data_IF_002501384821
#
_entry.id   IF_002501384821
#
_cell.length_a   1.000
_cell.length_b   1.000
_cell.length_c   1.000
_cell.angle_alpha   90.00
_cell.angle_beta   90.00
_cell.angle_gamma   90.00
#
_symmetry.space_group_name_H-M   'P 1'
#
loop_
_entity.id
_entity.type
_entity.pdbx_description
1 polymer ?
#
# COMPACT_ATOMS: atom_id res chain seq x y z
N UNK A 1 11.61 39.40 1.28
CA UNK A 1 10.02 38.58 1.36
C UNK A 1 10.48 36.91 -0.07
N UNK A 2 11.06 36.44 0.45
CA UNK A 2 11.47 35.67 -0.87
C UNK A 2 10.12 34.19 -0.87
N UNK A 3 9.16 35.05 -2.30
CA UNK A 3 7.85 34.11 -2.35
C UNK A 3 8.91 33.22 -2.97
N UNK A 4 8.46 32.05 -2.65
CA UNK A 4 9.32 30.62 -3.29
C UNK A 4 8.96 30.51 -4.00
N UNK A 5 9.99 30.09 -4.95
CA UNK A 5 10.19 29.79 -6.71
C UNK A 5 9.44 28.15 -7.20
N UNK A 6 9.31 27.69 -6.40
CA UNK A 6 8.18 26.38 -6.48
C UNK A 6 6.61 26.89 -6.96
N UNK A 7 5.98 28.01 -7.35
CA UNK A 7 4.80 28.31 -7.19
C UNK A 7 4.58 27.90 -8.38
N UNK A 8 4.96 27.67 -9.39
CA UNK A 8 4.72 27.96 -11.07
C UNK A 8 5.23 26.49 -12.04
N UNK A 9 5.55 25.43 -10.52
CA UNK A 9 6.57 24.10 -11.51
C UNK A 9 5.30 23.66 -12.25
N UNK A 10 5.86 23.36 -13.43
CA UNK A 10 4.74 22.58 -14.10
C UNK A 10 4.46 20.81 -13.59
N UNK A 11 3.22 20.49 -13.99
CA UNK A 11 2.94 18.99 -12.93
C UNK A 11 3.94 17.69 -12.93
N UNK A 12 4.49 18.04 -14.46
CA UNK A 12 5.67 17.07 -15.02
C UNK A 12 6.97 17.04 -13.65
N UNK A 13 6.94 18.02 -13.65
CA UNK A 13 8.19 18.67 -12.48
C UNK A 13 7.82 18.47 -11.62
N UNK A 14 6.56 18.24 -10.51
CA UNK A 14 6.09 17.75 -9.74
C UNK A 14 5.87 16.90 -9.49
N UNK A 15 5.72 16.03 -10.45
CA UNK A 15 5.80 14.61 -10.35
C UNK A 15 6.83 14.16 -10.21
N UNK A 16 8.05 14.92 -10.91
CA UNK A 16 9.29 13.87 -11.31
C UNK A 16 9.91 13.86 -9.85
N UNK A 17 9.98 15.20 -8.88
CA UNK A 17 10.01 15.93 -7.68
C UNK A 17 9.35 14.73 -6.57
N UNK A 18 8.29 14.57 -6.59
CA UNK A 18 8.01 14.10 -6.21
C UNK A 18 8.26 12.10 -5.79
N UNK A 19 8.53 11.47 -6.87
CA UNK A 19 9.24 10.57 -7.46
C UNK A 19 10.17 9.66 -6.68
N UNK A 20 11.09 10.97 -6.04
CA UNK A 20 12.11 10.47 -5.73
C UNK A 20 12.42 10.78 -4.07
N UNK A 21 11.03 11.20 -3.58
CA UNK A 21 10.71 11.27 -2.14
C UNK A 21 10.02 9.83 -1.61
N UNK A 22 10.41 9.69 -0.13
CA UNK A 22 9.81 8.85 0.70
C UNK A 22 8.30 9.05 0.86
N UNK A 23 7.38 7.59 1.14
CA UNK A 23 5.93 8.05 1.56
C UNK A 23 6.06 9.13 2.48
N UNK A 24 6.09 9.25 3.68
CA UNK A 24 6.50 10.23 4.24
C UNK A 24 6.55 11.36 3.80
N UNK A 25 7.86 11.75 3.01
CA UNK A 25 8.43 12.75 2.48
C UNK A 25 7.56 13.39 1.27
N UNK A 26 6.93 12.46 0.57
CA UNK A 26 5.41 13.02 -0.44
C UNK A 26 4.33 13.27 0.40
N UNK A 27 3.90 13.24 1.63
CA UNK A 27 3.05 13.36 2.06
C UNK A 27 3.04 14.89 2.83
N UNK A 28 4.07 14.94 3.19
CA UNK A 28 5.06 16.18 3.77
C UNK A 28 4.71 17.24 2.98
N UNK A 29 5.48 17.04 2.20
CA UNK A 29 5.73 17.81 0.50
C UNK A 29 4.46 18.02 0.09
N UNK A 30 3.23 17.85 -0.18
CA UNK A 30 1.78 17.56 -0.24
C UNK A 30 1.32 18.35 0.98
N UNK A 31 1.33 18.54 1.72
CA UNK A 31 0.66 19.47 2.96
C UNK A 31 1.29 20.95 2.70
N UNK A 32 2.61 21.07 2.15
CA UNK A 32 2.64 22.66 1.74
C UNK A 32 2.24 23.13 0.55
N UNK A 33 1.52 22.40 -0.23
CA UNK A 33 1.43 23.19 -1.81
C UNK A 33 0.36 23.00 -2.02
N UNK A 34 -0.97 23.74 -2.36
CA UNK A 34 -2.14 22.86 -3.26
C UNK A 34 -1.70 21.98 -4.70
N UNK A 35 -0.97 22.87 -5.21
CA UNK A 35 -0.84 21.70 -6.55
C UNK A 35 0.00 20.92 -6.43
N UNK A 36 0.67 20.50 -5.19
CA UNK A 36 1.60 19.22 -4.90
C UNK A 36 0.38 18.03 -3.72
N UNK A 37 -0.56 18.48 -3.34
CA UNK A 37 -1.56 18.20 -2.65
C UNK A 37 -2.29 17.27 -3.92
N UNK A 38 -3.17 18.01 -4.60
CA UNK A 38 -4.03 17.80 -5.60
C UNK A 38 -3.30 16.37 -6.58
N UNK A 39 -1.92 16.30 -6.89
CA UNK A 39 -1.09 15.33 -7.29
C UNK A 39 -1.04 14.31 -6.83
N UNK A 40 -1.10 14.45 -5.26
CA UNK A 40 -0.60 13.25 -4.24
C UNK A 40 -1.97 12.72 -3.69
N UNK A 41 -2.80 13.25 -4.05
CA UNK A 41 -4.37 12.97 -3.79
C UNK A 41 -4.87 11.88 -5.39
N UNK A 42 -4.20 11.99 -6.12
CA UNK A 42 -4.96 11.09 -6.85
C UNK A 42 -4.18 9.41 -6.61
N UNK A 43 -5.13 8.34 -6.91
CA UNK A 43 -4.70 7.27 -6.92
C UNK A 43 -3.82 6.78 -7.89
N UNK A 44 -3.96 7.42 -8.88
CA UNK A 44 -3.06 6.80 -10.11
C UNK A 44 -1.28 7.24 -9.71
N UNK A 45 -1.26 8.73 -8.92
CA UNK A 45 -0.33 8.85 -9.31
C UNK A 45 0.58 7.30 -8.18
N UNK A 46 0.13 7.13 -7.48
CA UNK A 46 0.47 5.82 -6.23
C UNK A 46 0.22 4.63 -7.02
N UNK A 47 -0.23 4.46 -8.14
CA UNK A 47 -0.41 3.57 -8.54
C UNK A 47 0.99 3.31 -9.19
N UNK A 48 1.23 4.43 -10.04
CA UNK A 48 2.37 5.05 -11.07
C UNK A 48 3.66 4.40 -9.98
N UNK A 49 4.19 5.48 -9.06
CA UNK A 49 4.87 5.12 -7.83
C UNK A 49 5.02 4.12 -7.39
N UNK A 50 4.05 3.21 -7.20
CA UNK A 50 4.33 1.50 -6.52
C UNK A 50 4.34 1.07 -8.13
N UNK A 51 4.45 1.15 -9.00
CA UNK A 51 5.30 0.29 -10.67
C UNK A 51 6.29 0.46 -10.49
N UNK A 52 6.65 2.28 -10.22
CA UNK A 52 8.01 2.57 -10.56
C UNK A 52 8.83 1.83 -9.50
N UNK A 53 8.60 1.62 -8.57
CA UNK A 53 9.47 1.16 -7.43
C UNK A 53 9.24 -0.49 -7.00
N UNK A 54 8.36 -0.82 -7.73
CA UNK A 54 8.11 -2.15 -7.19
C UNK A 54 8.21 -3.19 -8.39
N UNK A 55 7.32 -2.94 -9.63
CA UNK A 55 7.51 -3.97 -10.66
C UNK A 55 8.48 -3.64 -11.57
N UNK A 56 9.16 -4.99 -11.71
CA UNK A 56 10.01 -5.21 -12.32
C UNK A 56 10.13 -4.85 -14.01
N UNK A 57 10.37 -3.19 -14.42
CA UNK A 57 10.49 -3.45 -15.95
C UNK A 57 11.79 -2.69 -15.92
N UNK A 58 11.90 -2.39 -17.22
CA UNK A 58 13.37 -2.20 -17.44
C UNK A 58 13.88 -0.87 -17.01
N UNK A 59 15.14 -0.50 -15.79
CA UNK A 59 15.46 0.31 -15.20
C UNK A 59 15.68 1.59 -15.80
N UNK A 60 16.07 1.03 -17.67
CA UNK A 60 16.58 2.30 -18.22
C UNK A 60 15.76 3.36 -18.74
N UNK A 61 14.51 3.17 -18.72
CA UNK A 61 13.90 3.94 -19.59
C UNK A 61 12.69 4.52 -18.21
N UNK A 62 12.43 4.49 -17.02
CA UNK A 62 11.88 4.50 -15.84
C UNK A 62 12.04 5.78 -15.57
N UNK A 63 12.43 6.89 -15.33
CA UNK A 63 12.45 8.15 -14.98
C UNK A 63 11.66 9.19 -15.69
N UNK A 64 12.61 9.76 -16.45
CA UNK A 64 11.87 10.25 -17.62
C UNK A 64 10.12 10.23 -18.36
N UNK A 65 10.11 8.78 -18.85
CA UNK A 65 8.94 8.44 -19.66
C UNK A 65 7.80 8.79 -18.22
N UNK A 66 7.92 8.06 -17.01
CA UNK A 66 6.73 8.19 -15.89
C UNK A 66 6.10 9.09 -15.77
N UNK A 67 6.74 10.28 -15.52
CA UNK A 67 6.07 11.95 -14.81
C UNK A 67 5.57 12.44 -16.30
N UNK A 68 5.97 12.29 -17.88
CA UNK A 68 5.46 12.10 -18.49
C UNK A 68 4.18 11.52 -19.40
N UNK A 69 4.46 10.40 -19.01
CA UNK A 69 3.09 9.43 -18.91
C UNK A 69 1.82 9.55 -18.50
N UNK A 70 2.18 9.51 -16.84
CA UNK A 70 1.73 9.94 -15.89
C UNK A 70 0.86 11.63 -16.26
N UNK A 71 1.53 12.71 -16.37
CA UNK A 71 1.13 13.83 -17.00
C UNK A 71 0.30 13.84 -18.14
N UNK A 72 0.61 13.37 -18.98
CA UNK A 72 -0.46 13.18 -20.14
C UNK A 72 -1.47 12.44 -19.85
N UNK A 73 -2.15 11.41 -19.06
CA UNK A 73 -3.03 10.68 -18.47
C UNK A 73 -3.83 11.64 -17.75
N UNK A 74 -3.32 12.71 -16.88
CA UNK A 74 -3.45 13.45 -16.00
C UNK A 74 -4.21 14.21 -16.17
N UNK A 75 -3.18 14.85 -17.77
CA UNK A 75 -3.98 16.40 -18.03
C UNK A 75 -5.06 16.44 -19.01
N UNK A 76 -4.82 14.81 -19.50
CA UNK A 76 -6.41 14.23 -20.31
C UNK A 76 -7.56 13.76 -19.53
N UNK A 77 -7.39 13.40 -18.35
CA UNK A 77 -8.33 13.27 -17.51
C UNK A 77 -8.95 14.45 -16.63
N UNK A 78 -8.50 15.48 -17.22
CA UNK A 78 -9.27 16.58 -16.60
C UNK A 78 -10.41 16.64 -16.77
N UNK A 79 -11.36 16.47 -17.57
CA UNK A 79 -12.30 15.86 -17.41
C UNK A 79 -13.57 15.01 -16.93
N UNK A 80 -12.73 14.43 -16.11
CA UNK A 80 -13.29 13.37 -15.12
C UNK A 80 -13.07 13.54 -14.02
N UNK A 81 -12.90 14.51 -12.91
CA UNK A 81 -13.43 15.11 -12.17
C UNK A 81 -15.09 13.88 -11.98
N UNK A 82 -14.88 12.89 -10.82
CA UNK A 82 -15.94 12.69 -9.94
C UNK A 82 -16.41 13.57 -8.93
N UNK A 83 -16.68 14.62 -8.77
CA UNK A 83 -17.88 15.51 -8.23
C UNK A 83 -19.10 14.56 -8.38
N UNK A 84 -18.82 13.24 -8.04
CA UNK A 84 -20.77 12.26 -8.20
C UNK A 84 -20.45 12.07 -6.73
N UNK A 85 -20.72 12.51 -5.71
CA UNK A 85 -21.62 11.68 -4.76
C UNK A 85 -22.21 11.25 -5.28
N UNK A 86 -22.29 9.62 -5.86
CA UNK A 86 -23.55 8.80 -6.67
C UNK A 86 -24.89 9.02 -6.20
N UNK A 87 -25.85 9.88 -6.95
CA UNK A 87 -27.50 9.63 -6.81
C UNK A 87 -27.81 8.36 -7.31
N UNK A 88 -27.23 7.21 -6.73
CA UNK A 88 -27.26 5.77 -6.83
C UNK A 88 -27.67 5.91 -5.37
N UNK A 89 -27.84 6.04 -4.03
CA UNK A 89 -28.57 5.88 -2.95
C UNK A 89 -29.82 5.87 -2.44
N UNK A 90 -30.83 5.89 -3.29
CA UNK A 90 -32.09 5.96 -3.97
C UNK A 90 -32.65 4.78 -4.30
N UNK A 91 -32.28 3.45 -4.76
CA UNK A 91 -32.67 2.35 -5.37
C UNK A 91 -31.68 1.10 -4.82
N UNK A 92 -32.35 0.28 -3.88
CA UNK A 92 -31.18 -0.70 -2.91
C UNK A 92 -30.74 -1.98 -3.71
N UNK A 93 -30.02 -1.99 -5.34
CA UNK A 93 -29.26 -2.64 -5.67
C UNK A 93 -27.79 -3.29 -5.27
N UNK A 94 -26.97 -3.52 -4.63
CA UNK A 94 -25.85 -4.03 -4.52
C UNK A 94 -25.33 -4.91 -5.38
N UNK A 95 -25.38 -3.90 -6.53
CA UNK A 95 -23.49 -4.19 -7.96
C UNK A 95 -22.23 -4.08 -6.82
N UNK A 96 -21.77 -4.77 -6.23
CA UNK A 96 -20.32 -5.05 -6.06
C UNK A 96 -19.58 -4.44 -7.28
N UNK A 97 -19.61 -3.11 -7.23
CA UNK A 97 -18.83 -2.64 -8.50
C UNK A 97 -16.95 -3.00 -8.19
N UNK A 98 -16.83 -3.61 -8.80
CA UNK A 98 -14.79 -3.62 -9.21
C UNK A 98 -14.58 -3.42 -8.14
N UNK A 99 -13.53 -3.98 -6.97
CA UNK A 99 -12.82 -3.83 -5.98
C UNK A 99 -11.85 -2.29 -6.88
N UNK A 100 -12.33 -1.25 -6.43
CA UNK A 100 -11.43 -0.30 -6.70
C UNK A 100 -9.83 -0.50 -5.76
N UNK A 101 -8.86 -1.12 -6.77
CA UNK A 101 -7.86 -1.12 -5.77
C UNK A 101 -7.03 -0.08 -5.12
N UNK A 102 -6.88 0.20 -3.85
CA UNK A 102 -6.52 1.24 -3.40
C UNK A 102 -5.27 1.93 -3.45
N UNK A 103 -4.24 2.16 -4.84
CA UNK A 103 -3.02 2.29 -4.57
C UNK A 103 -2.45 3.10 -3.54
N UNK A 104 -3.03 3.98 -2.98
CA UNK A 104 -2.10 5.07 -1.79
C UNK A 104 -2.16 3.50 -0.44
N UNK A 105 -2.97 3.00 -0.18
CA UNK A 105 -2.83 1.66 0.81
C UNK A 105 -1.68 0.29 0.20
N UNK A 106 -2.17 0.08 -0.72
CA UNK A 106 -1.26 -0.58 -1.14
C UNK A 106 0.19 -0.14 -0.86
N UNK A 107 0.87 1.24 -1.72
CA UNK A 107 2.30 1.78 -1.41
C UNK A 107 2.31 1.52 -0.04
N UNK A 108 1.50 2.13 0.82
CA UNK A 108 1.92 2.22 2.64
C UNK A 108 1.84 1.27 2.64
N UNK A 109 1.56 0.08 2.75
CA UNK A 109 1.25 -0.89 3.13
C UNK A 109 2.76 -1.67 2.69
N UNK A 110 2.95 -1.92 1.50
CA UNK A 110 4.67 -2.13 1.37
C UNK A 110 5.87 -1.36 1.54
N UNK A 111 5.74 -0.04 1.88
CA UNK A 111 6.82 0.75 2.62
C UNK A 111 7.32 0.89 4.16
N UNK A 112 5.72 0.18 4.47
CA UNK A 112 5.79 -0.01 6.26
C UNK A 112 6.84 -1.46 6.11
N UNK A 113 6.47 -2.49 5.23
CA UNK A 113 6.93 -3.73 5.49
C UNK A 113 8.62 -3.45 5.23
N UNK A 114 9.22 -3.11 4.08
CA UNK A 114 10.16 -2.70 3.66
C UNK A 114 10.91 -1.70 4.86
N UNK A 115 10.41 -0.89 5.71
CA UNK A 115 10.86 0.16 6.46
C UNK A 115 11.08 -0.91 7.67
N UNK A 116 10.17 -1.80 8.03
CA UNK A 116 10.15 -2.53 9.20
C UNK A 116 11.58 -3.79 8.88
N UNK A 117 11.58 -3.97 7.78
CA UNK A 117 12.80 -5.55 7.41
C UNK A 117 13.86 -4.43 7.88
N UNK A 118 14.00 -3.21 7.11
CA UNK A 118 15.78 -2.69 6.90
C UNK A 118 16.49 -2.09 8.63
N UNK A 119 15.17 -1.46 9.43
CA UNK A 119 15.20 -1.53 10.77
C UNK A 119 14.99 -2.64 11.76
N UNK A 120 15.10 -4.13 11.35
CA UNK A 120 14.97 -4.64 12.38
C UNK A 120 13.88 -4.81 13.06
N UNK A 121 12.42 -4.02 12.85
CA UNK A 121 10.74 -3.93 13.05
C UNK A 121 10.26 -4.87 13.23
N UNK A 122 10.22 -5.90 14.24
CA UNK A 122 9.41 -7.39 13.99
C UNK A 122 9.35 -7.73 15.25
N UNK A 123 8.00 -8.14 14.82
CA UNK A 123 7.32 -9.23 16.05
C UNK A 123 7.56 -10.36 15.96
N UNK A 124 7.93 -10.89 17.32
CA UNK A 124 8.12 -12.58 17.11
C UNK A 124 7.38 -13.51 18.10
N UNK A 125 7.24 -14.71 17.36
CA UNK A 125 5.69 -15.60 17.79
C UNK A 125 6.87 -16.82 17.82
N UNK A 126 6.65 -17.28 19.21
CA UNK A 126 7.39 -19.19 18.76
C UNK A 126 6.40 -19.90 19.13
N UNK A 127 6.28 -20.50 17.77
CA UNK A 127 5.52 -21.58 17.98
C UNK A 127 6.32 -23.48 18.32
N UNK A 128 5.89 -23.58 19.65
CA UNK A 128 6.69 -24.63 20.22
C UNK A 128 5.74 -25.93 20.18
N UNK A 129 6.30 -27.40 19.36
CA UNK A 129 5.68 -28.14 19.36
C UNK A 129 6.44 -29.60 18.95
N UNK A 130 7.32 -29.40 18.13
CA UNK A 130 7.92 -30.47 18.04
C UNK A 130 9.23 -31.08 18.92
N UNK A 131 9.18 -31.84 19.23
CA UNK A 131 10.23 -32.74 19.69
C UNK A 131 11.88 -33.51 19.53
N UNK A 132 11.90 -33.09 17.74
CA UNK A 132 13.19 -32.94 16.86
C UNK A 132 13.34 -32.09 16.51
N UNK A 133 14.31 -32.28 15.34
CA UNK A 133 14.69 -31.27 14.46
C UNK A 133 13.49 -30.92 13.52
N UNK A 134 13.44 -29.99 12.95
CA UNK A 134 12.85 -29.20 12.02
C UNK A 134 13.31 -29.65 10.28
N UNK A 135 12.59 -30.79 9.71
CA UNK A 135 13.70 -30.88 8.42
C UNK A 135 13.01 -30.29 7.35
N UNK A 136 12.04 -30.00 7.18
CA UNK A 136 10.75 -29.13 6.25
C UNK A 136 9.76 -28.21 6.99
N UNK A 137 9.63 -27.33 5.89
CA UNK A 137 8.62 -26.15 6.42
C UNK A 137 8.00 -25.71 4.89
N UNK A 138 6.60 -25.49 5.06
CA UNK A 138 6.17 -24.75 4.05
C UNK A 138 4.85 -24.01 4.49
N UNK A 139 4.82 -22.70 4.00
CA UNK A 139 3.84 -21.74 4.61
C UNK A 139 3.03 -20.94 3.13
N UNK A 140 2.02 -20.13 3.62
CA UNK A 140 1.05 -19.32 2.52
C UNK A 140 0.53 -17.87 3.46
N UNK A 141 -0.05 -17.14 3.16
CA UNK A 141 -0.07 -16.24 4.49
C UNK A 141 -1.23 -16.23 5.15
N UNK A 142 -1.83 -17.97 5.85
CA UNK A 142 -2.55 -17.87 6.51
C UNK A 142 -2.01 -19.30 7.78
N UNK A 143 -1.30 -19.96 7.26
CA UNK A 143 -1.14 -21.55 6.92
C UNK A 143 0.47 -21.66 7.22
N UNK A 144 0.94 -22.32 8.26
CA UNK A 144 2.43 -22.53 8.20
C UNK A 144 2.41 -24.36 8.59
N UNK A 145 3.07 -25.17 7.44
CA UNK A 145 3.46 -26.67 7.77
C UNK A 145 4.67 -27.08 8.56
N UNK A 146 4.82 -27.85 9.01
CA UNK A 146 6.22 -27.94 9.83
C UNK A 146 6.31 -29.48 9.66
N UNK A 147 7.54 -30.04 9.27
CA UNK A 147 8.12 -31.54 9.09
C UNK A 147 9.56 -31.88 10.43
N UNK A 148 9.19 -33.17 11.04
CA UNK A 148 10.22 -33.07 12.00
C UNK A 148 10.59 -34.27 11.82
N UNK A 149 12.24 -35.01 12.69
CA UNK A 149 12.94 -36.03 12.30
C UNK A 149 12.05 -37.21 13.58
N UNK A 150 11.03 -36.12 14.41
CA UNK A 150 10.53 -37.03 15.41
C UNK A 150 8.87 -37.85 14.87
N UNK A 151 8.92 -37.67 13.35
CA UNK A 151 7.98 -38.62 12.61
C UNK A 151 6.70 -37.55 12.94
N UNK A 152 6.58 -36.53 13.21
CA UNK A 152 5.51 -35.57 13.59
C UNK A 152 5.34 -34.39 12.59
N UNK A 153 4.12 -34.20 12.17
CA UNK A 153 3.73 -32.89 11.34
C UNK A 153 2.33 -31.73 11.88
N UNK A 154 3.25 -31.00 11.91
CA UNK A 154 2.17 -29.83 12.28
C UNK A 154 1.45 -28.84 11.72
N UNK A 155 0.48 -28.35 11.92
CA UNK A 155 -0.13 -27.09 11.48
C UNK A 155 -0.01 -25.88 12.01
N UNK A 156 0.23 -24.55 11.31
CA UNK A 156 -0.26 -23.71 12.49
C UNK A 156 -0.67 -22.50 11.82
N UNK A 157 -1.67 -22.15 12.46
CA UNK A 157 -1.99 -20.70 11.91
C UNK A 157 -1.16 -19.43 11.95
N UNK A 158 -1.45 -18.97 11.11
CA UNK A 158 -0.25 -17.85 11.27
C UNK A 158 -1.18 -16.59 10.86
N UNK A 159 -3.07 -16.05 11.06
CA UNK A 159 -3.98 -15.42 11.21
C UNK A 159 -3.48 -14.95 13.05
N UNK A 160 -3.76 -13.80 12.95
CA UNK A 160 -3.80 -13.02 14.68
C UNK A 160 -5.01 -13.80 15.15
N UNK A 161 -4.29 -14.44 16.39
CA UNK A 161 -5.36 -14.83 17.15
C UNK A 161 -6.42 -14.06 17.36
N UNK A 162 -7.73 -14.10 17.10
CA UNK A 162 -8.89 -12.97 17.61
C UNK A 162 -8.93 -13.21 19.17
N UNK A 163 -8.42 -12.07 19.82
CA UNK A 163 -9.31 -12.20 21.21
C UNK A 163 -10.45 -12.27 21.11
N UNK A 164 -11.22 -13.10 21.52
CA UNK A 164 -12.81 -13.43 21.89
C UNK A 164 -12.33 -12.33 23.53
N UNK A 165 -13.14 -11.84 22.93
CA UNK A 165 -13.64 -10.38 23.59
C UNK A 165 -15.14 -11.50 24.86
N UNK A 166 -14.74 -12.15 25.65
CA UNK A 166 -15.39 -12.65 26.29
C UNK A 166 -16.74 -11.43 26.78
N UNK A 167 -18.00 -11.54 26.45
CA UNK A 167 -18.62 -10.79 26.71
C UNK A 167 -19.22 -10.76 28.72
N UNK A 168 -19.32 -10.27 29.31
CA UNK A 168 -19.68 -10.63 30.76
C UNK A 168 -21.10 -11.68 30.74
N UNK A 169 -21.82 -12.70 31.70
CA UNK A 169 -22.57 -13.55 31.65
C UNK A 169 -23.73 -12.29 31.49
N UNK A 170 -24.69 -12.33 30.91
CA UNK A 170 -25.84 -11.26 31.13
C UNK A 170 -26.36 -12.10 32.06
N UNK A 171 -26.76 -10.86 33.24
CA UNK A 171 -27.25 -10.87 34.55
C UNK A 171 -28.50 -11.05 33.89
N UNK A 172 -29.72 -11.40 34.78
CA UNK A 172 -31.39 -11.69 34.21
C UNK A 172 -31.63 -10.23 34.02
#
# INVERSE_FOLDING_TARGET
>A
MHESQFHDLPAVLVVNVLSYLDGSDIVCAASMHRNWYIIAMCDSFWKSIYALRWQKVDAKQQGRNFANEFTSKYLNSKTAFPLQVSQAAMDGTLEISTESVEWMTLYRERHIVERNWVNGKATITTLNGHNGTITCLQFNDSRLVSGSDDGSMMLWSLLPRQEVRMQPPHQH
#
